data_IF_502944326304
#
_entry.id   IF_502944326304
#
_cell.length_a   1.000
_cell.length_b   1.000
_cell.length_c   1.000
_cell.angle_alpha   90.00
_cell.angle_beta   90.00
_cell.angle_gamma   90.00
#
_symmetry.space_group_name_H-M   'P 1'
#
loop_
_entity.id
_entity.type
_entity.pdbx_description
1 polymer ?
#
# COMPACT_ATOMS: atom_id res chain seq x y z
N UNK A 1 -7.79 -4.25 -10.76
CA UNK A 1 -8.12 -4.93 -9.34
C UNK A 1 -6.72 -5.32 -9.03
N UNK A 2 -6.42 -5.92 -8.20
CA UNK A 2 -4.91 -6.05 -7.51
C UNK A 2 -4.90 -7.93 -7.71
N UNK A 3 -3.90 -8.59 -8.07
CA UNK A 3 -4.05 -10.26 -7.94
C UNK A 3 -2.80 -10.50 -8.19
N UNK A 4 -3.29 -11.81 -7.28
CA UNK A 4 -2.43 -12.98 -7.10
C UNK A 4 -2.37 -13.96 -7.99
N UNK A 5 -1.37 -14.15 -9.13
CA UNK A 5 -1.79 -15.27 -10.13
C UNK A 5 -0.40 -16.46 -10.41
N UNK A 6 -0.17 -17.43 -10.18
CA UNK A 6 0.99 -18.01 -10.21
C UNK A 6 2.71 -17.66 -9.70
N UNK A 7 1.98 -16.99 -8.63
CA UNK A 7 3.15 -16.33 -8.09
C UNK A 7 3.86 -15.08 -8.90
N UNK A 8 2.74 -14.24 -9.34
CA UNK A 8 3.12 -12.79 -9.61
C UNK A 8 1.89 -11.71 -9.30
N UNK A 9 2.09 -10.40 -8.63
CA UNK A 9 1.33 -10.02 -8.20
C UNK A 9 1.09 -8.87 -9.54
N UNK A 10 0.00 -8.76 -9.91
CA UNK A 10 -0.78 -7.81 -11.24
C UNK A 10 -1.35 -6.90 -10.79
N UNK A 11 -1.54 -5.84 -11.25
CA UNK A 11 -2.47 -4.46 -11.38
C UNK A 11 -2.33 -4.12 -12.53
N UNK A 12 -3.64 -3.07 -13.21
CA UNK A 12 -2.95 -2.44 -14.46
C UNK A 12 -1.60 -1.92 -14.35
N UNK A 13 -1.17 -1.35 -13.86
CA UNK A 13 0.21 -0.57 -13.97
C UNK A 13 1.25 -1.34 -13.55
N UNK A 14 1.11 -2.57 -13.00
CA UNK A 14 2.67 -3.12 -12.24
C UNK A 14 2.21 -4.82 -12.30
N UNK A 15 3.75 -5.36 -13.06
CA UNK A 15 3.65 -6.70 -13.03
C UNK A 15 4.77 -7.04 -11.66
N UNK A 16 4.48 -7.89 -10.66
CA UNK A 16 5.95 -8.51 -9.84
C UNK A 16 5.93 -9.63 -9.76
N UNK A 17 7.11 -10.73 -10.40
CA UNK A 17 7.29 -11.71 -9.50
C UNK A 17 7.79 -11.90 -7.79
N UNK A 18 6.63 -12.74 -7.57
CA UNK A 18 6.75 -12.96 -6.23
C UNK A 18 8.27 -13.55 -5.24
N UNK A 19 9.14 -13.95 -6.26
CA UNK A 19 10.10 -14.76 -6.07
C UNK A 19 11.59 -13.97 -6.02
N UNK A 20 10.86 -12.62 -6.85
CA UNK A 20 11.77 -11.40 -6.77
C UNK A 20 11.49 -10.70 -5.64
N UNK A 21 10.68 -10.67 -4.60
CA UNK A 21 10.06 -10.42 -3.46
C UNK A 21 11.25 -10.69 -2.24
N UNK A 22 11.71 -9.48 -1.40
CA UNK A 22 12.38 -9.40 -0.21
C UNK A 22 11.81 -9.02 0.99
N UNK A 23 10.65 -8.24 0.34
CA UNK A 23 9.82 -7.11 1.42
C UNK A 23 8.56 -6.94 0.74
N UNK A 24 7.61 -6.98 2.03
CA UNK A 24 6.19 -6.41 1.50
C UNK A 24 5.90 -5.52 2.92
N UNK A 25 4.82 -4.49 2.51
CA UNK A 25 4.79 -3.85 3.74
C UNK A 25 3.27 -2.78 3.31
N UNK A 26 2.00 -3.56 4.27
CA UNK A 26 1.20 -2.30 4.07
C UNK A 26 0.75 -1.35 4.58
N UNK A 27 1.21 0.22 4.14
CA UNK A 27 1.06 1.37 4.21
C UNK A 27 -0.10 2.07 3.70
N UNK A 28 -0.52 2.09 5.34
CA UNK A 28 -1.82 3.85 5.26
C UNK A 28 -1.41 5.04 5.04
N UNK A 29 -1.50 6.10 4.16
CA UNK A 29 -1.04 7.35 3.96
C UNK A 29 -2.10 8.17 4.06
N UNK A 30 -2.64 9.15 4.47
CA UNK A 30 -3.43 10.29 4.74
C UNK A 30 -3.11 10.58 2.92
N UNK A 31 -4.59 10.78 2.21
CA UNK A 31 -4.31 11.95 1.04
C UNK A 31 -4.21 13.18 1.72
N UNK A 32 -3.58 14.21 1.47
CA UNK A 32 -2.74 15.50 1.75
C UNK A 32 -3.55 15.97 0.10
N UNK A 33 -4.37 16.80 0.27
CA UNK A 33 -4.50 17.78 -1.16
C UNK A 33 -3.62 18.46 -1.33
N UNK A 34 -2.90 18.59 -2.96
CA UNK A 34 -1.76 18.56 -3.25
C UNK A 34 -1.00 19.57 -3.26
N UNK A 35 -0.05 19.24 -2.70
CA UNK A 35 1.45 19.94 -2.71
C UNK A 35 2.49 19.26 -3.12
N UNK A 36 2.30 19.31 -4.60
CA UNK A 36 3.72 19.54 -5.22
C UNK A 36 5.24 18.97 -4.46
N UNK A 37 5.22 17.50 -5.38
CA UNK A 37 6.73 16.47 -5.61
C UNK A 37 7.50 16.46 -4.49
N UNK A 38 7.38 16.99 -3.61
CA UNK A 38 8.57 17.36 -2.33
C UNK A 38 8.14 16.14 -1.16
N UNK A 39 7.25 15.61 -1.02
CA UNK A 39 5.95 14.87 0.12
C UNK A 39 7.31 13.72 0.41
N UNK A 40 8.40 12.97 -0.21
CA UNK A 40 8.44 11.81 0.29
C UNK A 40 9.65 11.93 1.39
N UNK A 41 10.15 12.88 1.50
CA UNK A 41 11.14 13.15 2.04
C UNK A 41 10.59 13.69 3.55
N UNK A 42 9.06 14.36 3.61
CA UNK A 42 8.70 14.89 5.08
C UNK A 42 7.40 13.95 5.52
N UNK A 43 7.49 12.37 4.99
CA UNK A 43 6.56 11.15 5.39
C UNK A 43 7.26 10.89 7.04
N UNK A 44 8.29 11.31 7.19
CA UNK A 44 9.24 11.51 8.36
C UNK A 44 9.01 11.98 9.39
N UNK A 45 8.34 13.42 9.47
CA UNK A 45 7.62 14.78 10.44
C UNK A 45 6.42 14.43 10.46
N UNK A 46 5.76 14.24 9.42
CA UNK A 46 4.22 14.16 9.39
C UNK A 46 3.38 13.29 10.42
N UNK A 47 3.78 11.98 10.62
CA UNK A 47 3.06 10.99 11.21
C UNK A 47 2.76 11.13 12.68
N UNK A 48 3.58 12.55 13.35
CA UNK A 48 3.20 12.85 14.56
C UNK A 48 2.03 13.71 15.29
N UNK A 49 1.13 13.89 14.10
CA UNK A 49 0.06 14.54 14.22
C UNK A 49 -1.03 14.50 13.92
N UNK A 50 -1.60 13.07 14.19
CA UNK A 50 -3.27 13.20 14.97
C UNK A 50 -3.89 14.04 14.20
N UNK A 51 -4.55 13.92 12.61
CA UNK A 51 -6.13 14.49 12.70
C UNK A 51 -6.91 13.93 12.90
N UNK A 52 -7.86 13.72 14.27
CA UNK A 52 -8.98 13.16 15.11
C UNK A 52 -9.71 12.89 14.43
N UNK A 53 -9.94 12.83 13.55
CA UNK A 53 -11.42 12.59 12.74
C UNK A 53 -11.27 11.28 11.73
N UNK A 54 -12.26 10.59 12.33
CA UNK A 54 -13.16 8.88 11.12
C UNK A 54 -13.65 9.51 9.84
N UNK A 55 -13.46 10.82 9.25
CA UNK A 55 -13.35 11.45 7.87
C UNK A 55 -12.41 11.03 7.47
N UNK A 56 -10.55 11.27 7.96
CA UNK A 56 -10.02 11.03 6.89
C UNK A 56 -9.59 10.84 5.39
N UNK A 57 -9.87 11.25 4.24
CA UNK A 57 -9.31 10.19 3.53
C UNK A 57 -7.88 9.43 3.22
N UNK A 58 -7.70 8.44 3.19
CA UNK A 58 -6.61 7.41 3.10
C UNK A 58 -6.36 6.70 1.85
N UNK A 59 -5.23 6.45 1.41
CA UNK A 59 -4.53 5.55 0.17
C UNK A 59 -3.64 4.19 1.08
N UNK A 60 -4.03 3.20 0.53
CA UNK A 60 -3.88 2.03 1.24
C UNK A 60 -2.48 1.76 0.19
N UNK A 61 -1.67 1.25 0.72
CA UNK A 61 -0.37 1.04 -0.50
C UNK A 61 0.00 -0.04 0.06
N UNK A 62 0.61 -1.14 -0.91
CA UNK A 62 1.38 -2.59 -0.42
C UNK A 62 2.71 -1.86 -1.28
N UNK A 63 3.83 -1.71 -0.33
CA UNK A 63 5.29 -1.14 -0.83
C UNK A 63 5.76 -2.53 -0.36
N UNK A 64 6.34 -2.60 -2.16
CA UNK A 64 7.01 -4.29 -2.29
C UNK A 64 8.65 -3.69 -2.50
N UNK A 65 9.38 -4.77 -1.36
CA UNK A 65 11.33 -4.44 -2.23
C UNK A 65 11.47 -5.21 -2.81
N UNK A 66 12.06 -4.91 -4.15
CA UNK A 66 12.47 -6.67 -4.45
C UNK A 66 13.94 -7.15 -4.42
N UNK A 67 14.84 -8.08 -4.66
CA UNK A 67 16.16 -7.94 -4.50
C UNK A 67 17.29 -7.18 -4.89
N UNK A 68 17.06 -6.46 -6.13
CA UNK A 68 17.39 -5.36 -7.18
C UNK A 68 17.56 -4.08 -6.20
N UNK A 69 16.99 -3.80 -4.83
CA UNK A 69 16.66 -2.85 -3.99
C UNK A 69 15.40 -2.14 -4.42
N UNK A 70 15.11 -2.27 -5.59
CA UNK A 70 14.04 -1.25 -6.38
C UNK A 70 12.76 -1.97 -5.54
N UNK A 71 12.05 -0.29 -5.67
CA UNK A 71 11.09 -0.15 -4.62
C UNK A 71 9.54 -0.03 -5.17
N UNK A 72 8.24 -0.76 -5.39
CA UNK A 72 7.07 -0.46 -5.80
C UNK A 72 6.10 -0.56 -4.99
N UNK A 73 5.70 0.61 -5.54
CA UNK A 73 4.31 1.14 -4.32
C UNK A 73 2.78 0.80 -5.22
N UNK A 74 2.47 -0.45 -5.10
CA UNK A 74 0.75 -0.84 -5.06
C UNK A 74 0.18 0.16 -4.88
N UNK A 75 -1.08 0.75 -5.21
CA UNK A 75 -2.09 1.57 -4.41
C UNK A 75 -2.86 0.49 -4.68
N UNK A 76 -4.12 0.18 -3.53
CA UNK A 76 -4.86 -0.80 -3.69
C UNK A 76 -6.25 0.22 -4.25
N UNK A 77 -6.24 1.33 -3.37
CA UNK A 77 -7.69 2.01 -3.94
C UNK A 77 -6.98 3.27 -4.59
N UNK A 78 -7.71 2.77 -5.86
CA UNK A 78 -8.23 4.21 -6.64
C UNK A 78 -8.48 5.67 -7.05
N UNK A 79 -9.56 5.72 -5.86
CA UNK A 79 -10.02 7.16 -5.05
C UNK A 79 -9.77 6.56 -3.59
N UNK A 80 -9.29 7.39 -2.67
CA UNK A 80 -8.70 7.54 -1.36
C UNK A 80 -10.20 7.21 -0.83
N UNK A 81 -9.79 6.21 0.12
CA UNK A 81 -10.96 5.73 1.28
C UNK A 81 -11.43 6.68 2.55
N UNK A 82 -12.11 6.81 3.16
CA UNK A 82 -12.40 7.15 4.50
C UNK A 82 -12.24 6.57 5.45
N UNK A 83 -11.53 6.87 6.41
CA UNK A 83 -10.55 5.99 7.39
C UNK A 83 -11.77 5.49 8.28
N UNK A 84 -11.80 4.29 8.88
CA UNK A 84 -12.53 3.59 9.26
C UNK A 84 -14.25 3.39 8.99
N UNK A 85 -14.14 3.78 7.72
CA UNK A 85 -15.55 3.02 6.68
C UNK A 85 -15.63 1.59 6.82
N UNK A 86 -16.62 1.11 6.34
CA UNK A 86 -17.00 -0.32 5.37
C UNK A 86 -15.89 -1.13 4.50
N UNK A 87 -15.85 0.23 3.69
CA UNK A 87 -14.96 -0.10 2.44
C UNK A 87 -13.37 0.11 2.65
N UNK A 88 -12.84 0.97 3.84
CA UNK A 88 -11.29 1.11 4.04
C UNK A 88 -11.27 -0.37 5.08
N UNK A 89 -12.33 -0.71 5.94
CA UNK A 89 -11.55 -2.31 6.79
C UNK A 89 -11.70 -3.50 5.79
N UNK A 90 -12.30 -3.48 4.96
CA UNK A 90 -12.35 -4.34 3.83
C UNK A 90 -11.20 -4.31 2.70
N UNK A 91 -11.08 -2.90 2.34
CA UNK A 91 -9.71 -3.18 1.62
C UNK A 91 -8.43 -3.59 2.48
N UNK A 92 -8.07 -2.90 3.65
CA UNK A 92 -7.52 -3.71 4.43
C UNK A 92 -7.01 -4.94 4.97
N UNK A 93 -8.35 -5.95 4.69
CA UNK A 93 -8.14 -7.07 5.35
C UNK A 93 -7.41 -7.85 3.84
N UNK A 94 -8.10 -7.48 2.86
CA UNK A 94 -8.24 -8.07 1.49
C UNK A 94 -6.44 -7.52 1.13
N UNK A 95 -5.91 -6.43 1.79
CA UNK A 95 -4.55 -6.40 1.42
C UNK A 95 -3.37 -6.82 2.40
N UNK A 96 -4.14 -7.11 3.77
CA UNK A 96 -3.19 -7.59 4.83
C UNK A 96 -3.04 -9.72 4.03
N UNK A 97 -4.38 -9.81 3.52
CA UNK A 97 -4.26 -11.04 3.23
C UNK A 97 -3.45 -11.57 1.95
N UNK A 98 -3.42 -10.67 1.00
CA UNK A 98 -2.68 -10.62 -0.24
C UNK A 98 -0.58 -10.61 0.53
N UNK A 99 -0.80 -9.49 1.58
CA UNK A 99 0.66 -9.38 2.39
C UNK A 99 0.84 -10.63 3.10
N UNK A 100 0.16 -11.37 3.72
CA UNK A 100 0.51 -12.57 4.31
C UNK A 100 0.75 -13.48 3.51
N UNK A 101 -0.13 -13.56 2.36
CA UNK A 101 0.04 -15.16 0.96
C UNK A 101 1.48 -14.83 0.77
N UNK A 102 2.43 -13.05 0.35
CA UNK A 102 3.48 -12.96 -0.28
C UNK A 102 4.44 -13.63 0.74
N UNK A 103 4.24 -12.75 1.93
CA UNK A 103 5.29 -12.81 2.85
C UNK A 103 5.68 -14.47 2.91
N UNK A 104 4.12 -15.45 2.88
CA UNK A 104 4.69 -17.54 3.13
C UNK A 104 5.29 -17.49 1.72
N UNK A 105 5.38 -16.95 0.78
CA UNK A 105 5.72 -17.20 -0.49
C UNK A 105 7.42 -17.09 -0.59
N UNK A 106 7.99 -15.99 0.03
CA UNK A 106 9.41 -15.82 0.15
C UNK A 106 9.95 -16.03 1.64
N UNK A 107 9.19 -16.66 2.55
CA UNK A 107 9.65 -17.34 3.27
C UNK A 107 10.38 -18.98 3.56
#
# INVERSE_FOLDING_TARGET
MITLENNIIKSEDLSCNVASIQKIELKIVPVKKPASKTVFNSLANTLSQSMSNGDEPVQIILRITCDDQSIKDLVWNKEPYIRNNLDYHKAIKEARALQEQVQKSIS
#
